data_IF_909330063952
#
_entry.id   IF_909330063952
#
_cell.length_a   1.000
_cell.length_b   1.000
_cell.length_c   1.000
_cell.angle_alpha   90.00
_cell.angle_beta   90.00
_cell.angle_gamma   90.00
#
_symmetry.space_group_name_H-M   'P 1'
#
loop_
_entity.id
_entity.type
_entity.pdbx_description
1 polymer ?
#
# COMPACT_ATOMS: atom_id res chain seq x y z
N UNK A 1 -55.93 -8.36 2.97
CA UNK A 1 -54.37 -7.87 3.34
C UNK A 1 -53.57 -9.29 3.13
N UNK A 2 -52.38 -8.78 2.08
CA UNK A 2 -51.13 -9.57 1.86
C UNK A 2 -50.14 -10.13 3.29
N UNK A 3 -49.72 -10.72 3.45
CA UNK A 3 -48.43 -11.15 4.11
C UNK A 3 -47.42 -10.43 3.80
N UNK A 4 -46.41 -10.27 4.29
CA UNK A 4 -45.21 -9.79 4.53
C UNK A 4 -44.30 -10.66 3.59
N UNK A 5 -44.13 -11.46 3.70
CA UNK A 5 -43.61 -12.80 2.54
C UNK A 5 -44.61 -12.94 0.79
N UNK A 6 -45.65 -12.72 1.06
CA UNK A 6 -46.57 -12.54 0.19
C UNK A 6 -45.96 -10.62 -0.76
N UNK A 7 -45.82 -10.09 -0.30
CA UNK A 7 -45.86 -8.39 -0.59
C UNK A 7 -44.37 -8.87 -1.30
N UNK A 8 -43.47 -9.05 0.05
CA UNK A 8 -41.89 -9.27 -0.79
C UNK A 8 -41.79 -9.93 -1.88
N UNK A 9 -42.60 -11.24 -2.61
CA UNK A 9 -42.83 -11.83 -3.27
C UNK A 9 -43.14 -11.10 -4.59
N UNK A 10 -44.34 -10.30 -4.28
CA UNK A 10 -44.95 -9.28 -5.92
C UNK A 10 -44.03 -8.40 -6.09
N UNK A 11 -43.48 -7.72 -4.61
CA UNK A 11 -42.14 -6.65 -5.37
C UNK A 11 -41.22 -6.87 -5.74
N UNK A 12 -40.49 -8.10 -5.24
CA UNK A 12 -39.39 -8.41 -6.38
C UNK A 12 -39.72 -9.47 -7.73
N UNK A 13 -40.69 -9.73 -7.91
CA UNK A 13 -40.58 -10.32 -9.28
C UNK A 13 -41.32 -9.17 -9.98
N UNK A 14 -41.82 -7.73 -9.87
CA UNK A 14 -42.08 -6.63 -10.02
C UNK A 14 -40.64 -6.20 -10.53
N UNK A 15 -40.04 -5.87 -9.50
CA UNK A 15 -38.59 -5.63 -9.76
C UNK A 15 -37.45 -6.21 -10.46
N UNK A 16 -37.77 -7.55 -10.71
CA UNK A 16 -36.94 -8.42 -11.29
C UNK A 16 -37.31 -8.24 -12.93
N UNK A 17 -38.21 -8.02 -12.98
CA UNK A 17 -39.30 -7.90 -14.69
C UNK A 17 -38.42 -6.21 -15.48
N UNK A 18 -38.49 -5.30 -13.91
CA UNK A 18 -38.25 -4.07 -14.84
C UNK A 18 -36.05 -4.05 -15.09
N UNK A 19 -35.52 -5.00 -14.09
CA UNK A 19 -34.35 -5.42 -14.32
C UNK A 19 -34.01 -6.19 -15.42
N UNK A 20 -34.71 -7.17 -15.81
CA UNK A 20 -34.61 -7.79 -17.02
C UNK A 20 -34.57 -7.26 -18.51
N UNK A 21 -35.75 -6.36 -18.39
CA UNK A 21 -35.81 -5.51 -19.23
C UNK A 21 -35.49 -4.47 -19.22
N UNK A 22 -34.36 -4.40 -18.71
CA UNK A 22 -33.08 -3.42 -18.46
C UNK A 22 -33.61 -1.86 -18.19
N UNK A 23 -35.29 -1.63 -17.83
CA UNK A 23 -35.93 -0.36 -17.26
C UNK A 23 -35.51 -0.12 -16.03
N UNK A 24 -34.37 0.53 -15.84
CA UNK A 24 -33.70 1.00 -14.82
C UNK A 24 -34.35 2.17 -14.01
N UNK A 25 -34.74 2.66 -15.10
CA UNK A 25 -35.66 4.21 -14.59
C UNK A 25 -36.96 3.92 -14.01
N UNK A 26 -37.86 3.02 -14.72
CA UNK A 26 -38.88 2.05 -13.97
C UNK A 26 -38.69 1.71 -12.88
N UNK A 27 -37.64 0.80 -12.66
CA UNK A 27 -37.17 0.15 -11.73
C UNK A 27 -37.32 1.11 -10.49
N UNK A 28 -36.08 2.48 -10.55
CA UNK A 28 -36.02 3.25 -9.93
C UNK A 28 -37.26 4.31 -9.13
N UNK A 29 -38.28 4.46 -10.12
CA UNK A 29 -39.16 5.21 -9.89
C UNK A 29 -40.23 4.26 -9.15
N UNK A 30 -40.57 3.04 -9.13
CA UNK A 30 -40.99 2.11 -8.97
C UNK A 30 -40.70 1.60 -7.53
N UNK A 31 -39.53 1.48 -7.59
CA UNK A 31 -38.60 1.17 -5.76
C UNK A 31 -38.96 2.27 -5.22
N UNK A 32 -38.33 3.73 -5.09
CA UNK A 32 -38.65 4.56 -4.56
C UNK A 32 -39.88 5.02 -4.52
N UNK A 33 -40.43 5.05 -4.83
CA UNK A 33 -42.26 5.20 -4.68
C UNK A 33 -42.69 4.39 -3.16
N UNK A 34 -42.63 2.75 -3.76
CA UNK A 34 -43.18 2.04 -2.85
C UNK A 34 -42.68 2.26 -1.24
N UNK A 35 -41.02 2.42 -1.53
CA UNK A 35 -40.27 2.84 0.25
C UNK A 35 -40.68 4.31 0.37
N UNK A 36 -41.04 5.24 0.12
CA UNK A 36 -41.86 6.52 0.42
C UNK A 36 -42.58 6.37 0.91
N UNK A 37 -44.05 5.21 0.09
CA UNK A 37 -45.25 5.35 0.68
C UNK A 37 -45.57 3.93 1.85
N UNK A 38 -44.74 2.92 1.70
CA UNK A 38 -44.40 2.50 2.99
C UNK A 38 -42.82 2.22 4.03
N UNK A 39 -42.79 3.09 4.20
CA UNK A 39 -41.66 3.32 5.20
C UNK A 39 -41.05 2.36 6.20
N UNK A 40 -42.31 1.79 6.73
CA UNK A 40 -42.24 0.55 7.99
C UNK A 40 -41.82 -0.85 7.62
N UNK A 41 -41.49 -0.74 5.63
CA UNK A 41 -41.41 -2.56 5.50
C UNK A 41 -40.05 -2.77 5.58
N UNK A 42 -40.26 -3.86 6.41
CA UNK A 42 -39.16 -4.43 6.49
C UNK A 42 -37.87 -4.89 5.57
N UNK A 43 -38.32 -4.97 4.65
CA UNK A 43 -37.28 -5.12 2.72
C UNK A 43 -36.94 -3.70 2.13
N UNK A 44 -37.17 -2.54 2.95
CA UNK A 44 -36.82 -1.23 2.41
C UNK A 44 -35.29 -1.03 1.94
N UNK A 45 -34.66 -1.86 2.90
CA UNK A 45 -32.94 -1.76 2.80
C UNK A 45 -32.89 -2.70 1.80
N UNK A 46 -33.37 -3.53 1.25
CA UNK A 46 -33.18 -4.47 0.10
C UNK A 46 -33.62 -3.41 -1.41
N UNK A 47 -35.09 -3.07 -1.06
CA UNK A 47 -35.50 -2.42 -2.04
C UNK A 47 -34.62 -1.06 -2.35
N UNK A 48 -34.11 -0.30 -1.98
CA UNK A 48 -33.22 1.13 -1.91
C UNK A 48 -31.59 -0.09 -3.01
N UNK A 49 -31.12 -0.99 -1.95
CA UNK A 49 -29.86 -1.82 -2.78
C UNK A 49 -30.26 -1.68 -3.82
N UNK A 50 -31.73 -2.26 -4.62
CA UNK A 50 -32.16 -2.25 -5.90
C UNK A 50 -32.32 -0.87 -6.55
N UNK A 51 -32.41 -0.07 -5.91
CA UNK A 51 -32.51 1.16 -6.47
C UNK A 51 -30.83 1.81 -7.02
N UNK A 52 -30.01 1.82 -5.70
CA UNK A 52 -28.65 2.31 -5.92
C UNK A 52 -27.74 1.51 -7.17
N UNK A 53 -27.90 -0.13 -7.28
CA UNK A 53 -27.24 -0.97 -8.28
C UNK A 53 -28.15 -0.38 -9.79
N UNK A 54 -29.18 0.01 -9.92
CA UNK A 54 -30.15 0.25 -10.93
C UNK A 54 -29.30 2.01 -11.44
N UNK A 55 -29.03 2.51 -10.26
CA UNK A 55 -28.07 3.74 -10.88
C UNK A 55 -26.65 4.00 -11.37
N UNK A 56 -26.07 2.70 -10.41
CA UNK A 56 -24.91 1.98 -10.79
C UNK A 56 -24.86 1.93 -12.15
N UNK A 57 -25.76 0.60 -12.63
CA UNK A 57 -26.36 0.68 -13.82
C UNK A 57 -26.14 1.17 -15.06
N UNK A 58 -26.84 2.41 -14.87
CA UNK A 58 -27.09 3.41 -15.92
C UNK A 58 -25.67 4.69 -15.39
N UNK A 59 -24.48 4.06 -14.93
CA UNK A 59 -23.34 5.41 -14.75
C UNK A 59 -24.05 6.17 -13.87
N UNK A 60 -24.42 6.62 -12.84
CA UNK A 60 -24.98 7.45 -12.27
C UNK A 60 -24.37 7.16 -11.01
N UNK A 61 -23.28 7.13 -10.84
CA UNK A 61 -22.54 6.78 -9.47
C UNK A 61 -22.56 7.36 -8.28
N UNK A 62 -22.56 8.47 -8.43
CA UNK A 62 -22.76 9.80 -7.08
C UNK A 62 -23.77 9.41 -6.84
N UNK A 63 -25.19 9.05 -7.63
CA UNK A 63 -26.61 8.87 -6.92
C UNK A 63 -26.55 7.50 -6.29
N UNK A 64 -25.47 6.57 -6.81
CA UNK A 64 -25.88 5.46 -6.62
C UNK A 64 -24.85 5.36 -4.97
N UNK A 65 -23.77 6.05 -4.66
CA UNK A 65 -23.27 6.11 -3.81
C UNK A 65 -23.93 6.46 -2.61
N UNK A 66 -24.64 7.73 -3.15
CA UNK A 66 -25.57 8.67 -1.54
C UNK A 66 -26.83 7.18 -1.39
N UNK A 67 -27.32 6.19 -1.94
CA UNK A 67 -28.24 5.59 -1.79
C UNK A 67 -27.78 4.17 -0.95
N UNK A 68 -26.43 3.82 -1.43
CA UNK A 68 -25.63 2.92 -0.70
C UNK A 68 -25.41 3.31 0.59
N UNK A 69 -24.93 5.04 0.96
CA UNK A 69 -24.80 5.22 2.10
C UNK A 69 -26.08 5.51 2.88
N UNK A 70 -26.88 5.96 2.63
CA UNK A 70 -28.47 5.97 3.14
C UNK A 70 -28.97 4.89 3.99
N UNK A 71 -28.55 3.48 2.72
CA UNK A 71 -29.23 2.40 3.60
C UNK A 71 -28.33 1.98 4.99
N UNK A 72 -26.75 2.27 4.91
CA UNK A 72 -25.80 2.18 6.17
C UNK A 72 -26.39 3.02 7.28
N UNK A 73 -26.68 4.01 6.85
CA UNK A 73 -27.23 5.13 7.89
C UNK A 73 -28.59 4.60 8.63
N UNK A 74 -29.88 4.65 7.75
CA UNK A 74 -30.87 4.50 7.90
C UNK A 74 -31.76 3.54 7.50
N UNK A 75 -31.19 2.27 7.73
CA UNK A 75 -31.76 0.75 7.30
C UNK A 75 -31.10 0.33 8.35
N UNK A 76 -31.67 -0.98 9.22
CA UNK A 76 -31.36 -2.10 9.52
C UNK A 76 -30.65 -2.79 8.57
N UNK A 77 -29.54 -3.46 9.07
CA UNK A 77 -29.07 -4.69 8.01
C UNK A 77 -30.30 -5.71 7.87
N UNK A 78 -30.49 -6.35 6.58
CA UNK A 78 -31.11 -7.52 6.53
C UNK A 78 -30.38 -8.49 5.18
N UNK A 79 -30.89 -9.82 6.00
CA UNK A 79 -29.99 -11.16 5.36
C UNK A 79 -31.03 -11.42 3.92
N UNK A 80 -30.59 -11.34 3.16
CA UNK A 80 -31.72 -11.56 1.51
C UNK A 80 -30.65 -12.51 1.09
N UNK A 81 -30.99 -13.99 0.63
CA UNK A 81 -30.43 -14.80 0.47
C UNK A 81 -29.03 -15.21 1.31
N UNK A 82 -29.08 -15.32 2.39
CA UNK A 82 -28.27 -15.36 2.97
C UNK A 82 -26.69 -13.91 3.25
N UNK A 83 -27.09 -13.26 2.44
CA UNK A 83 -26.22 -12.40 2.28
C UNK A 83 -26.43 -10.54 2.76
N UNK A 84 -25.71 -9.97 3.79
CA UNK A 84 -25.88 -9.25 4.19
C UNK A 84 -26.16 -7.70 3.21
N UNK A 85 -27.40 -7.13 3.73
CA UNK A 85 -27.40 -5.75 2.71
C UNK A 85 -26.52 -4.94 2.83
N UNK A 86 -26.01 -4.56 3.87
CA UNK A 86 -25.09 -3.81 4.59
C UNK A 86 -23.66 -3.73 4.13
N UNK A 87 -23.12 -5.05 4.20
CA UNK A 87 -21.80 -6.19 3.49
C UNK A 87 -21.82 -5.70 1.78
N UNK A 88 -22.69 -6.15 1.37
CA UNK A 88 -23.20 -5.20 -0.32
C UNK A 88 -23.25 -3.96 -0.41
N UNK A 89 -23.53 -3.12 0.76
CA UNK A 89 -23.12 -1.58 0.56
C UNK A 89 -21.93 -1.22 0.46
N UNK A 90 -21.47 -1.67 1.46
CA UNK A 90 -19.62 -1.30 1.51
C UNK A 90 -18.97 -1.75 0.76
N UNK A 91 -19.19 -3.16 0.15
CA UNK A 91 -18.69 -3.46 -1.05
C UNK A 91 -18.52 -2.91 -2.28
N UNK A 92 -19.77 -2.19 -2.58
CA UNK A 92 -19.92 -1.06 -3.77
C UNK A 92 -19.41 0.28 -3.20
N UNK A 93 -19.75 0.64 -2.03
CA UNK A 93 -18.87 1.94 -2.03
C UNK A 93 -17.61 2.18 -2.05
N UNK A 94 -16.74 1.03 -1.33
CA UNK A 94 -15.35 0.82 -1.73
C UNK A 94 -15.04 0.72 -3.41
N UNK A 95 -15.63 0.59 -4.26
CA UNK A 95 -15.59 0.55 -5.29
C UNK A 95 -15.97 1.77 -6.55
N UNK A 96 -17.16 1.91 -5.63
CA UNK A 96 -17.22 3.83 -6.59
C UNK A 96 -16.84 4.89 -5.76
N UNK A 97 -16.48 4.97 -5.10
CA UNK A 97 -16.52 6.19 -4.28
C UNK A 97 -14.69 6.57 -4.62
N UNK A 98 -14.80 7.51 -5.09
CA UNK A 98 -13.77 8.20 -5.51
C UNK A 98 -12.61 8.98 -4.52
N UNK A 99 -13.24 9.80 -3.11
CA UNK A 99 -12.39 9.91 -1.96
C UNK A 99 -11.78 9.17 -1.26
N UNK A 100 -10.61 9.17 -1.28
CA UNK A 100 -9.75 8.36 0.03
C UNK A 100 -10.21 8.63 1.43
N UNK A 101 -10.94 9.40 1.86
CA UNK A 101 -11.74 9.64 3.42
C UNK A 101 -12.81 8.69 3.20
N UNK A 102 -13.82 8.72 2.49
CA UNK A 102 -15.10 7.88 1.84
C UNK A 102 -14.70 5.99 2.03
N UNK A 103 -13.67 6.31 1.00
CA UNK A 103 -12.95 4.16 1.27
C UNK A 103 -12.43 4.19 2.38
N UNK A 104 -11.66 4.70 3.02
CA UNK A 104 -11.15 4.97 4.78
C UNK A 104 -12.12 4.49 5.70
N UNK A 105 -13.73 5.35 5.67
CA UNK A 105 -14.64 4.96 6.12
C UNK A 105 -15.34 3.67 6.22
N UNK A 106 -15.53 3.38 5.04
CA UNK A 106 -16.15 2.30 4.45
C UNK A 106 -15.46 0.66 4.64
N UNK A 107 -14.31 1.22 3.93
CA UNK A 107 -12.74 -0.69 4.59
C UNK A 107 -13.11 -0.79 6.31
N UNK A 108 -13.11 0.32 7.25
CA UNK A 108 -13.10 -0.05 8.37
C UNK A 108 -14.44 -0.58 9.01
N UNK A 109 -15.95 -0.48 8.28
CA UNK A 109 -16.97 -0.54 8.84
C UNK A 109 -16.64 -2.08 8.14
N UNK A 110 -15.98 -2.28 6.99
CA UNK A 110 -16.15 -3.57 6.44
C UNK A 110 -15.16 -4.40 7.55
N UNK A 111 -13.79 -4.18 8.07
CA UNK A 111 -13.43 -5.18 9.06
C UNK A 111 -13.83 -5.09 10.39
N UNK A 112 -14.40 -4.54 10.75
CA UNK A 112 -15.23 -4.37 11.78
C UNK A 112 -16.47 -4.81 11.77
N UNK A 113 -17.28 -4.91 11.06
CA UNK A 113 -18.44 -5.42 11.13
C UNK A 113 -18.48 -7.14 10.13
N UNK A 114 -18.10 -7.30 9.32
CA UNK A 114 -17.59 -8.68 8.64
C UNK A 114 -16.48 -8.90 8.53
N UNK A 115 -15.18 -9.05 9.55
CA UNK A 115 -14.46 -9.80 9.65
C UNK A 115 -14.25 -11.66 9.04
N UNK A 116 -15.36 -12.17 9.06
CA UNK A 116 -15.46 -13.38 8.79
C UNK A 116 -15.72 -13.91 6.90
N UNK A 117 -16.25 -12.63 6.72
CA UNK A 117 -16.54 -12.34 5.21
C UNK A 117 -15.56 -12.05 4.32
N UNK A 118 -14.37 -11.60 4.32
CA UNK A 118 -13.54 -10.75 4.05
C UNK A 118 -12.23 -11.62 4.24
N UNK A 119 -11.35 -11.28 3.18
CA UNK A 119 -9.88 -11.31 3.18
C UNK A 119 -9.66 -10.18 4.65
N UNK A 120 -9.29 -10.25 5.87
CA UNK A 120 -8.75 -9.01 6.43
C UNK A 120 -7.38 -8.34 6.25
N UNK A 121 -6.64 -9.47 6.10
CA UNK A 121 -4.72 -9.19 5.53
C UNK A 121 -4.81 -8.30 4.53
N UNK A 122 -5.72 -8.41 3.25
CA UNK A 122 -5.62 -7.69 2.19
C UNK A 122 -6.55 -6.36 2.31
N UNK A 123 -7.44 -6.12 3.49
CA UNK A 123 -8.29 -4.85 3.46
C UNK A 123 -7.21 -4.26 4.76
N UNK A 124 -6.57 -4.34 5.60
CA UNK A 124 -5.70 -3.98 5.91
C UNK A 124 -4.37 -3.20 5.43
N UNK A 125 -3.91 -4.00 4.11
CA UNK A 125 -2.99 -3.10 3.14
C UNK A 125 -3.66 -2.44 2.14
N UNK A 126 -4.92 -2.53 1.97
CA UNK A 126 -5.67 -1.32 1.18
C UNK A 126 -6.28 -0.23 1.66
N UNK A 127 -6.34 -0.13 3.18
CA UNK A 127 -6.67 0.12 4.02
C UNK A 127 -5.44 1.45 4.27
N UNK A 128 -4.53 0.99 4.56
CA UNK A 128 -2.97 1.79 4.76
C UNK A 128 -2.70 2.55 3.07
N UNK A 129 -2.52 2.00 2.12
CA UNK A 129 -2.93 2.77 1.28
C UNK A 129 -3.90 4.01 1.00
N UNK A 130 -5.12 3.23 1.15
CA UNK A 130 -5.93 4.47 1.30
C UNK A 130 -5.52 6.27 2.38
N UNK A 131 -5.22 5.23 3.64
CA UNK A 131 -4.62 6.16 4.67
C UNK A 131 -3.13 7.17 4.20
N UNK A 132 -2.50 6.69 3.18
CA UNK A 132 -1.47 7.12 2.86
C UNK A 132 -1.34 7.79 1.78
N UNK A 133 -2.53 7.41 0.82
CA UNK A 133 -3.16 8.51 -0.49
C UNK A 133 -3.70 9.94 -0.16
N UNK A 134 -4.48 9.88 1.23
CA UNK A 134 -5.28 11.01 1.82
C UNK A 134 -3.94 11.72 2.93
N UNK A 135 -2.69 11.50 2.68
CA UNK A 135 -1.46 11.76 3.88
C UNK A 135 -1.84 11.43 5.20
N UNK A 136 -2.80 10.59 5.30
CA UNK A 136 -2.57 10.00 7.15
C UNK A 136 -1.46 9.31 7.68
N UNK A 137 -0.60 9.50 7.33
CA UNK A 137 0.65 8.50 6.98
C UNK A 137 0.67 7.92 9.03
N UNK A 138 0.66 8.31 9.63
CA UNK A 138 0.70 7.49 11.01
C UNK A 138 -0.38 6.49 11.06
N UNK A 139 -1.71 6.45 10.24
CA UNK A 139 -2.47 5.85 10.48
C UNK A 139 -2.41 5.02 9.55
N UNK A 140 -1.72 5.23 8.40
CA UNK A 140 -1.04 4.33 7.04
C UNK A 140 -0.10 3.11 7.56
N UNK A 141 1.01 3.89 8.17
CA UNK A 141 1.76 3.16 9.24
C UNK A 141 1.16 1.65 10.12
N UNK A 142 0.14 2.55 11.24
CA UNK A 142 -0.36 1.23 11.71
C UNK A 142 -1.58 -0.10 11.04
N UNK A 143 -1.92 1.09 9.84
CA UNK A 143 -2.43 -0.43 9.13
C UNK A 143 -1.74 -1.51 8.41
N UNK A 144 -0.36 -0.42 8.09
CA UNK A 144 0.47 -1.71 7.37
C UNK A 144 0.84 -2.19 8.41
N UNK A 145 1.63 -2.05 9.61
CA UNK A 145 1.91 -2.76 10.55
C UNK A 145 0.88 -4.45 10.71
N UNK A 146 -0.38 -3.76 10.94
CA UNK A 146 -1.24 -4.95 11.18
C UNK A 146 -1.37 -6.00 10.28
N UNK A 147 -1.29 -4.97 8.67
CA UNK A 147 -0.87 -5.86 7.74
C UNK A 147 0.04 -7.08 7.61
N UNK A 148 1.54 -6.66 8.25
CA UNK A 148 2.67 -7.25 8.11
C UNK A 148 2.82 -8.28 9.06
N UNK A 149 1.78 -8.21 10.07
CA UNK A 149 1.61 -8.95 11.64
C UNK A 149 0.59 -10.10 10.85
N UNK A 150 -0.17 -10.19 10.44
CA UNK A 150 -0.64 -11.08 8.97
C UNK A 150 0.23 -12.62 8.89
N UNK A 151 -0.37 -14.16 8.89
CA UNK A 151 0.53 -15.24 8.35
C UNK A 151 0.49 -15.21 7.20
N UNK A 152 -0.32 -14.88 6.61
CA UNK A 152 -0.91 -14.54 4.98
C UNK A 152 0.08 -13.29 4.23
N UNK A 153 0.05 -12.29 4.87
CA UNK A 153 0.75 -11.33 4.33
C UNK A 153 1.70 -11.34 2.85
N UNK A 154 2.29 -12.43 2.83
CA UNK A 154 3.62 -12.15 1.95
C UNK A 154 2.86 -12.65 0.47
N UNK A 155 1.48 -13.56 0.70
CA UNK A 155 0.85 -13.88 -0.09
C UNK A 155 -0.06 -13.05 -0.87
N UNK A 156 -0.55 -12.03 -0.51
CA UNK A 156 -1.54 -11.00 -0.84
C UNK A 156 -1.10 -10.07 -1.86
N UNK A 157 -1.44 -10.25 -3.06
CA UNK A 157 -1.53 -9.26 -4.14
C UNK A 157 -2.58 -8.50 -4.21
N UNK A 158 -2.29 -7.00 -4.69
CA UNK A 158 -3.58 -6.20 -5.00
C UNK A 158 -3.02 -5.48 -6.62
N UNK A 159 -4.31 -5.90 -7.32
CA UNK A 159 -3.67 -4.76 -9.32
C UNK A 159 -3.20 -3.38 -8.70
N UNK A 160 -1.96 -3.36 -9.63
CA UNK A 160 -1.14 -2.09 -9.73
C UNK A 160 -0.15 -1.78 -8.17
N UNK A 161 -0.20 -2.86 -7.31
CA UNK A 161 0.86 -2.62 -6.12
C UNK A 161 1.61 -4.16 -5.93
N UNK A 162 2.67 -4.48 -7.14
CA UNK A 162 3.22 -5.56 -7.21
C UNK A 162 3.59 -5.64 -6.16
N UNK A 163 4.65 -4.62 -5.46
CA UNK A 163 6.01 -4.65 -4.21
C UNK A 163 5.08 -3.95 -3.19
N UNK A 164 4.04 -4.36 -2.92
CA UNK A 164 3.03 -3.56 -1.89
C UNK A 164 3.35 -4.93 -0.47
N UNK A 165 4.19 -5.97 -0.22
CA UNK A 165 4.40 -6.25 1.06
C UNK A 165 5.84 -5.99 1.31
N UNK A 166 7.07 -5.59 -0.03
CA UNK A 166 7.98 -5.12 0.37
C UNK A 166 8.19 -3.65 0.75
N UNK A 167 7.28 -2.96 -0.05
CA UNK A 167 6.90 -1.34 0.43
C UNK A 167 6.24 -1.15 2.14
N UNK A 168 5.22 -1.81 2.14
CA UNK A 168 4.99 -1.80 3.31
C UNK A 168 5.55 -2.17 4.89
N UNK A 169 6.45 -3.17 4.31
CA UNK A 169 7.77 -3.57 4.94
C UNK A 169 8.88 -2.46 5.32
N UNK A 170 9.61 -1.87 4.11
CA UNK A 170 10.33 -0.83 4.00
C UNK A 170 9.91 0.25 5.00
N UNK A 171 8.86 0.57 4.90
CA UNK A 171 8.11 1.96 5.15
C UNK A 171 8.16 1.99 6.68
N UNK A 172 7.20 1.07 7.39
CA UNK A 172 7.21 0.16 8.93
C UNK A 172 8.91 0.09 9.51
N UNK A 173 9.87 -0.61 8.60
CA UNK A 173 11.28 -0.86 9.27
C UNK A 173 11.69 0.41 9.32
N UNK A 174 11.67 1.34 8.35
CA UNK A 174 12.66 2.90 8.42
C UNK A 174 11.65 3.39 9.64
N UNK A 175 10.22 3.56 10.05
CA UNK A 175 10.09 4.37 11.04
C UNK A 175 10.40 3.95 12.27
N UNK A 176 10.35 2.81 12.68
CA UNK A 176 11.29 1.95 13.81
C UNK A 176 12.69 1.98 13.80
N UNK A 177 13.41 2.13 12.85
CA UNK A 177 14.50 2.45 12.82
C UNK A 177 15.32 3.95 13.51
N UNK A 178 16.58 4.07 13.63
CA UNK A 178 17.46 5.19 14.22
C UNK A 178 17.55 6.26 13.43
N UNK A 179 17.28 5.97 12.33
CA UNK A 179 17.49 7.48 10.82
C UNK A 179 18.87 7.96 10.96
N UNK A 180 19.89 7.54 11.88
CA UNK A 180 20.85 7.79 12.03
C UNK A 180 22.36 7.80 10.72
N UNK A 181 21.82 7.28 10.20
CA UNK A 181 22.68 6.41 8.95
C UNK A 181 22.47 7.66 7.58
N UNK A 182 21.82 8.90 7.21
CA UNK A 182 21.08 9.07 6.59
C UNK A 182 22.26 10.93 6.75
N UNK A 183 22.25 11.72 5.88
CA UNK A 183 22.97 12.91 5.50
C UNK A 183 22.26 13.48 4.62
N UNK A 184 22.35 15.15 5.05
CA UNK A 184 21.74 15.71 4.08
C UNK A 184 22.15 16.27 2.71
N UNK A 185 23.33 15.92 2.32
CA UNK A 185 23.65 16.13 1.00
C UNK A 185 24.22 14.79 0.32
N UNK A 186 24.41 14.83 -0.46
CA UNK A 186 25.59 13.49 -1.17
C UNK A 186 26.94 13.92 -1.11
N UNK A 187 27.40 15.14 -1.07
CA UNK A 187 28.95 15.65 -0.96
C UNK A 187 28.66 15.52 0.60
N UNK A 188 28.12 15.53 1.71
CA UNK A 188 28.59 15.00 3.11
C UNK A 188 28.94 13.53 3.20
N UNK A 189 27.95 13.01 2.51
CA UNK A 189 27.80 11.41 2.57
C UNK A 189 29.58 10.87 1.75
N UNK A 190 29.25 11.26 0.86
CA UNK A 190 30.67 11.42 0.10
C UNK A 190 31.69 11.08 0.86
N UNK A 191 31.62 12.60 1.39
CA UNK A 191 33.29 13.01 2.29
C UNK A 191 33.58 12.04 3.26
N UNK A 192 32.18 11.56 4.04
CA UNK A 192 32.19 11.03 5.37
C UNK A 192 32.48 9.59 4.91
N UNK A 193 32.28 8.86 3.46
CA UNK A 193 32.50 7.93 3.08
C UNK A 193 34.24 7.83 3.03
N UNK A 194 34.86 8.72 2.23
CA UNK A 194 35.91 8.57 1.54
C UNK A 194 37.25 8.57 2.96
N UNK A 195 36.88 9.66 3.46
CA UNK A 195 37.22 9.77 4.86
C UNK A 195 37.07 8.85 5.46
N UNK A 196 36.28 7.91 5.94
CA UNK A 196 36.76 6.29 6.36
C UNK A 196 37.40 5.77 6.28
N UNK A 197 37.10 5.63 4.78
CA UNK A 197 37.92 4.77 3.47
C UNK A 197 39.71 5.11 3.77
N UNK A 198 39.93 6.25 4.17
CA UNK A 198 41.21 7.19 4.05
C UNK A 198 41.99 6.55 5.52
N UNK A 199 41.47 7.31 5.93
CA UNK A 199 41.28 6.56 7.66
C UNK A 199 41.82 4.98 8.14
N UNK A 200 41.33 4.16 7.56
CA UNK A 200 41.38 2.88 7.53
C UNK A 200 40.34 2.44 8.72
N UNK A 201 38.72 3.76 8.92
CA UNK A 201 38.13 3.72 10.59
C UNK A 201 36.44 2.39 9.78
N UNK A 202 36.85 1.48 9.11
CA UNK A 202 35.61 0.77 9.02
C UNK A 202 34.87 0.25 10.03
N UNK A 203 35.00 0.65 11.13
CA UNK A 203 33.40 0.63 12.07
C UNK A 203 33.09 1.85 11.79
N UNK A 204 33.39 3.10 11.01
CA UNK A 204 32.79 4.07 10.88
C UNK A 204 32.01 3.58 9.59
N UNK A 205 33.00 3.43 8.79
CA UNK A 205 32.10 3.04 7.39
C UNK A 205 30.67 2.51 7.53
N UNK A 206 30.57 1.55 8.63
CA UNK A 206 29.65 0.20 8.64
C UNK A 206 28.37 0.94 9.40
N UNK A 207 28.93 2.06 9.87
CA UNK A 207 27.77 3.12 10.36
C UNK A 207 26.41 3.68 9.48
N UNK A 208 28.11 4.12 8.21
CA UNK A 208 27.16 4.95 7.47
C UNK A 208 25.79 4.05 6.34
N UNK A 209 26.45 2.84 6.69
CA UNK A 209 24.88 2.05 5.86
C UNK A 209 23.58 1.98 6.21
N UNK A 210 22.91 2.08 5.44
CA UNK A 210 21.66 1.72 5.32
C UNK A 210 21.34 0.85 6.27
N UNK A 211 20.25 1.17 7.19
CA UNK A 211 20.02 -0.03 8.35
C UNK A 211 18.50 -0.67 8.15
N UNK A 212 18.20 -0.22 7.15
CA UNK A 212 16.77 -0.99 5.73
C UNK A 212 17.43 -1.43 4.51
N UNK A 213 17.22 -2.74 4.02
CA UNK A 213 17.57 -3.40 2.63
C UNK A 213 18.94 -2.72 2.35
N UNK A 214 19.96 -2.25 3.25
CA UNK A 214 20.77 -2.68 2.74
C UNK A 214 21.49 -3.77 1.57
N UNK A 215 21.77 -3.39 0.23
CA UNK A 215 22.28 -5.13 -0.15
C UNK A 215 23.82 -4.79 -0.56
N UNK A 216 23.88 -5.94 -1.11
CA UNK A 216 25.57 -6.63 -1.85
C UNK A 216 24.94 -7.48 -2.94
N UNK A 217 25.20 -6.68 -3.66
CA UNK A 217 24.76 -7.64 -5.31
C UNK A 217 26.07 -7.42 -6.35
N UNK A 218 25.48 -8.41 -7.01
CA UNK A 218 26.20 -7.94 -8.70
C UNK A 218 25.30 -7.37 -9.27
N UNK A 219 26.10 -6.50 -10.50
CA UNK A 219 25.23 -5.94 -11.71
C UNK A 219 23.91 -6.70 -12.34
N UNK A 220 24.19 -8.44 -12.13
CA UNK A 220 23.05 -9.16 -12.73
C UNK A 220 22.52 -9.60 -11.96
N UNK A 221 22.29 -9.37 -10.48
CA UNK A 221 21.52 -10.13 -9.98
C UNK A 221 20.07 -8.62 -9.57
N UNK A 222 19.23 -9.22 -8.87
CA UNK A 222 18.21 -8.59 -8.71
C UNK A 222 18.10 -7.99 -7.30
N UNK A 223 17.53 -7.08 -6.68
CA UNK A 223 17.55 -6.92 -5.52
C UNK A 223 16.57 -7.54 -4.60
N UNK A 224 15.90 -8.39 -5.12
CA UNK A 224 15.04 -9.67 -4.55
C UNK A 224 15.67 -11.09 -4.23
N UNK A 225 16.73 -11.07 -4.85
CA UNK A 225 17.48 -12.60 -4.71
C UNK A 225 17.87 -12.50 -2.99
N UNK A 226 17.40 -13.57 -2.62
CA UNK A 226 17.81 -13.57 -0.75
C UNK A 226 19.61 -13.58 -0.41
N UNK A 227 20.51 -13.49 -1.76
CA UNK A 227 21.70 -13.94 -1.53
C UNK A 227 22.43 -11.95 -1.75
N UNK A 228 21.31 -10.83 -1.78
CA UNK A 228 21.75 -9.85 -2.32
C UNK A 228 21.85 -9.19 -1.04
N UNK A 229 21.25 -9.59 -0.08
CA UNK A 229 20.69 -9.07 1.40
C UNK A 229 21.99 -9.35 2.58
N UNK A 230 23.20 -9.86 2.02
CA UNK A 230 24.04 -9.89 3.38
C UNK A 230 24.89 -9.10 3.86
N UNK A 231 24.95 -9.54 4.98
CA UNK A 231 25.77 -8.47 5.80
C UNK A 231 26.68 -8.48 5.52
N UNK A 232 27.49 -7.43 4.88
CA UNK A 232 28.93 -7.40 4.38
C UNK A 232 29.54 -6.91 5.56
N UNK A 233 30.40 -6.70 6.82
CA UNK A 233 31.37 -6.25 7.03
C UNK A 233 32.11 -5.88 6.81
N UNK A 234 32.26 -4.37 6.41
CA UNK A 234 33.66 -3.87 5.56
C UNK A 234 34.71 -4.08 6.11
N UNK A 235 35.22 -3.96 8.03
CA UNK A 235 36.08 -4.77 8.60
C UNK A 235 36.33 -5.80 8.37
N UNK A 236 36.24 -6.62 8.30
CA UNK A 236 36.45 -8.26 7.06
C UNK A 236 37.20 -8.41 6.06
N UNK A 237 36.12 -7.18 5.43
CA UNK A 237 36.68 -7.25 3.70
C UNK A 237 37.50 -6.75 3.86
N UNK A 238 38.22 -5.62 3.99
CA UNK A 238 39.42 -4.81 4.08
C UNK A 238 40.54 -4.99 4.79
N UNK A 239 40.18 -6.58 5.68
CA UNK A 239 41.44 -6.94 6.20
C UNK A 239 42.84 -6.63 5.74
N UNK A 240 43.84 -6.18 5.96
CA UNK A 240 45.20 -6.41 5.30
C UNK A 240 45.13 -5.84 3.75
N UNK A 241 44.15 -4.78 3.60
CA UNK A 241 44.22 -4.36 1.74
C UNK A 241 44.26 -3.29 2.08
N UNK A 242 44.57 -2.90 0.64
CA UNK A 242 44.60 -0.90 0.57
C UNK A 242 43.39 -0.51 0.08
N UNK A 243 42.22 -0.50 0.25
CA UNK A 243 41.79 0.25 -0.45
C UNK A 243 41.54 1.70 -0.70
N UNK A 244 40.63 2.29 -1.92
CA UNK A 244 41.06 3.19 -2.49
C UNK A 244 39.84 3.43 -3.29
N UNK A 245 39.42 4.44 -3.73
CA UNK A 245 38.14 5.43 -3.90
C UNK A 245 39.15 5.93 -5.22
N UNK A 246 37.49 6.33 -5.90
CA UNK A 246 37.24 7.70 -7.22
C UNK A 246 37.51 8.85 -7.19
N UNK A 247 38.28 10.03 -7.73
CA UNK A 247 38.13 11.20 -6.54
C UNK A 247 36.68 11.58 -7.01
N UNK A 248 36.22 10.98 -8.34
CA UNK A 248 34.78 12.18 -8.52
C UNK A 248 33.53 10.75 -8.65
N UNK A 249 32.56 10.96 -8.50
CA UNK A 249 31.58 9.94 -8.52
C UNK A 249 31.30 8.99 -10.15
N UNK A 250 30.62 8.62 -9.79
CA UNK A 250 30.58 7.79 -11.33
C UNK A 250 29.55 8.31 -12.22
N UNK A 251 30.19 8.79 -14.09
CA UNK A 251 28.78 9.60 -14.56
C UNK A 251 27.85 8.79 -14.71
N UNK A 252 27.40 7.77 -13.65
CA UNK A 252 26.07 7.42 -14.18
C UNK A 252 25.33 7.97 -13.20
N UNK A 253 26.02 8.72 -12.19
CA UNK A 253 25.25 9.36 -10.89
C UNK A 253 24.07 10.29 -11.69
N UNK A 254 23.07 10.64 -10.68
CA UNK A 254 22.09 11.56 -10.94
C UNK A 254 21.45 12.27 -10.08
N UNK A 255 20.61 13.12 -10.19
CA UNK A 255 20.01 13.92 -8.49
C UNK A 255 19.72 12.77 -7.33
N UNK A 256 18.90 11.97 -7.67
CA UNK A 256 18.22 10.53 -7.06
C UNK A 256 19.36 9.69 -6.60
N UNK A 257 20.38 8.78 -7.06
CA UNK A 257 20.98 8.15 -6.88
C UNK A 257 22.78 8.61 -7.42
N UNK A 258 23.60 8.15 -6.61
CA UNK A 258 25.38 7.78 -7.20
C UNK A 258 26.15 6.98 -7.01
N UNK A 259 27.02 6.76 -7.55
CA UNK A 259 27.71 5.42 -7.15
C UNK A 259 29.40 6.05 -7.10
N UNK A 260 29.86 5.57 -6.12
CA UNK A 260 31.35 5.75 -5.68
C UNK A 260 32.07 4.47 -5.98
N UNK A 261 33.30 4.67 -7.06
CA UNK A 261 33.69 3.47 -7.50
C UNK A 261 34.94 3.43 -5.98
N UNK A 262 35.46 2.07 -5.95
CA UNK A 262 36.02 1.66 -4.94
C UNK A 262 37.21 0.44 -5.29
N UNK A 263 37.78 0.32 -5.16
CA UNK A 263 39.05 -0.87 -5.24
C UNK A 263 39.87 -1.55 -4.57
N UNK A 264 40.32 -2.34 -4.41
CA UNK A 264 41.18 -3.21 -3.69
C UNK A 264 40.71 -4.26 -2.85
N UNK A 265 39.37 -4.35 -2.70
CA UNK A 265 38.66 -5.50 -1.57
C UNK A 265 38.98 -6.82 -1.90
N UNK A 266 39.08 -7.44 -3.40
CA UNK A 266 39.87 -9.02 -3.54
C UNK A 266 40.16 -9.27 -4.54
N UNK A 267 40.94 -10.26 -4.78
CA UNK A 267 41.62 -10.70 -5.80
C UNK A 267 40.89 -10.70 -7.19
N UNK A 268 40.03 -11.62 -6.80
CA UNK A 268 38.76 -12.30 -7.87
C UNK A 268 37.58 -10.84 -7.97
N UNK A 269 37.34 -10.17 -7.42
CA UNK A 269 36.32 -9.29 -7.66
C UNK A 269 36.91 -7.81 -7.22
N UNK A 270 37.90 -7.13 -7.66
CA UNK A 270 38.90 -6.21 -6.56
C UNK A 270 37.85 -4.78 -6.79
N UNK A 271 36.79 -4.81 -7.49
CA UNK A 271 36.25 -3.22 -7.50
C UNK A 271 34.79 -3.51 -7.35
N UNK A 272 34.67 -2.46 -6.26
CA UNK A 272 33.15 -2.15 -5.27
C UNK A 272 32.63 -0.84 -5.95
N UNK A 273 31.03 -0.71 -6.12
CA UNK A 273 30.63 0.67 -6.21
C UNK A 273 29.44 0.63 -4.78
N UNK A 274 29.94 1.34 -4.09
CA UNK A 274 29.07 2.14 -3.24
C UNK A 274 27.96 2.90 -3.55
N UNK A 275 26.71 2.34 -3.60
CA UNK A 275 25.66 2.58 -4.33
C UNK A 275 24.96 3.86 -3.03
N UNK A 276 24.50 5.23 -3.11
CA UNK A 276 23.72 5.99 -2.82
C UNK A 276 23.03 6.67 -3.35
N UNK A 277 21.77 6.55 -2.34
CA UNK A 277 20.41 6.93 -3.00
C UNK A 277 19.96 8.00 -2.10
N UNK A 278 18.73 8.77 -2.37
CA UNK A 278 17.72 9.29 -1.84
C UNK A 278 16.60 8.66 -1.00
N UNK A 279 16.87 9.60 0.18
CA UNK A 279 15.96 8.94 1.22
C UNK A 279 14.22 9.04 0.44
N UNK A 280 13.41 8.31 0.09
CA UNK A 280 11.70 8.37 0.03
C UNK A 280 11.13 8.33 1.20
N UNK A 281 11.01 9.34 2.50
CA UNK A 281 10.09 8.76 3.82
C UNK A 281 9.16 10.21 3.99
N UNK A 282 8.54 10.51 3.27
CA UNK A 282 7.63 11.54 3.65
C UNK A 282 7.07 11.75 4.57
N UNK A 283 7.22 11.04 5.76
CA UNK A 283 6.66 10.70 7.25
C UNK A 283 7.34 11.77 8.08
N UNK A 284 8.49 11.46 7.73
CA UNK A 284 9.70 12.53 8.34
C UNK A 284 10.05 13.33 7.47
N UNK A 285 9.84 14.80 7.51
CA UNK A 285 10.61 15.62 6.20
C UNK A 285 12.46 16.36 6.87
N UNK A 286 12.41 15.97 7.65
CA UNK A 286 13.82 16.22 7.97
C UNK A 286 14.96 15.63 7.72
N UNK A 287 14.35 14.37 7.32
CA UNK A 287 15.10 12.88 6.64
C UNK A 287 14.70 12.94 5.63
N UNK A 288 13.73 13.18 4.78
CA UNK A 288 12.82 13.10 3.26
C UNK A 288 13.74 13.78 2.57
N UNK A 289 14.73 13.19 1.04
CA UNK A 289 15.54 13.50 0.50
C UNK A 289 17.04 14.02 0.98
N UNK A 290 17.27 13.54 2.26
CA UNK A 290 18.46 13.01 2.41
C UNK A 290 19.33 11.63 1.72
N UNK A 291 20.10 12.02 1.68
CA UNK A 291 21.07 10.94 1.02
C UNK A 291 21.94 9.40 2.18
N UNK A 292 21.99 8.32 1.46
CA UNK A 292 21.53 7.13 1.98
C UNK A 292 23.10 6.37 1.33
N UNK A 293 23.55 5.68 2.21
CA UNK A 293 24.45 4.28 1.41
C UNK A 293 23.75 3.30 1.12
N UNK A 294 23.15 3.01 0.31
CA UNK A 294 21.97 2.36 0.42
C UNK A 294 22.49 0.42 -0.05
N UNK A 295 23.81 0.60 -0.57
CA UNK A 295 24.13 -0.85 -0.95
C UNK A 295 25.48 -0.77 -1.68
N UNK A 296 26.36 -1.76 -2.26
CA UNK A 296 27.29 -2.25 -3.00
C UNK A 296 27.00 -3.05 -4.12
N UNK A 297 27.18 -2.76 -5.38
CA UNK A 297 27.48 -3.26 -6.52
C UNK A 297 28.97 -3.62 -6.53
N UNK A 298 28.96 -5.61 -7.01
CA UNK A 298 29.90 -6.05 -6.75
C UNK A 298 30.63 -5.97 -8.34
N UNK A 299 32.09 -5.65 -8.70
CA UNK A 299 32.14 -6.14 -10.11
C UNK A 299 32.00 -4.59 -10.90
N UNK A 300 32.75 -4.57 -12.18
CA UNK A 300 32.41 -3.72 -13.15
C UNK A 300 31.31 -3.39 -13.44
N UNK A 301 30.63 -2.56 -13.79
CA UNK A 301 29.73 -2.04 -14.93
C UNK A 301 29.70 -2.83 -16.46
N UNK A 302 28.18 -3.46 -16.47
CA UNK A 302 27.98 -4.27 -17.83
C UNK A 302 28.00 -3.33 -18.82
#
# INVERSE_FOLDING_TARGET
>A
NLNEKQRYSIINQLASSYRIQKDYQGLILFLTDWVEENPNDMYNSYWLLMTADAYRSTGAEPVAEYYFDRILQQCPDLLVKGTSVHFKCLQNLIQISKTPAHRIKYFNELINRFPQNVNTTELYLRLAIEYQSDNQWDQALKAYSLFLEQPDATTIQIPGEPDAYKNARHLVDFNNSSQDWTFESLPALEEAVKKAIRTYNWRQLDKYKAKVNFFTMSWKQDENDANSQEETPMASWARGKRIRYADTLDEASNPNEAYLRTWGWATYVPIFYFYFRKVDFPLNPDIHGNWEWAGIYLGNKL
#
